data_IF_700665757979
#
_entry.id   IF_700665757979
#
_cell.length_a   1.000
_cell.length_b   1.000
_cell.length_c   1.000
_cell.angle_alpha   90.00
_cell.angle_beta   90.00
_cell.angle_gamma   90.00
#
_symmetry.space_group_name_H-M   'P 1'
#
loop_
_entity.id
_entity.type
_entity.pdbx_description
1 polymer ?
#
# COMPACT_ATOMS: atom_id res chain seq x y z
N UNK A 1 27.57 -22.69 -7.70
CA UNK A 1 26.29 -22.26 -7.59
C UNK A 1 25.69 -20.86 -6.80
N UNK A 2 25.98 -20.16 -7.78
CA UNK A 2 25.83 -18.55 -7.46
C UNK A 2 24.59 -18.67 -6.82
N UNK A 3 23.84 -18.22 -5.30
CA UNK A 3 22.54 -18.48 -4.59
C UNK A 3 22.15 -17.25 -4.71
N UNK A 4 21.71 -16.90 -5.93
CA UNK A 4 20.96 -15.82 -6.03
C UNK A 4 20.03 -15.21 -4.72
N UNK A 5 20.91 -14.30 -3.63
CA UNK A 5 19.78 -13.61 -2.88
C UNK A 5 18.62 -13.21 -3.36
N UNK A 6 17.42 -13.59 -3.63
CA UNK A 6 16.07 -13.14 -3.89
C UNK A 6 15.79 -12.19 -3.15
N UNK A 7 16.10 -10.90 -3.05
CA UNK A 7 16.06 -10.10 -1.87
C UNK A 7 14.18 -10.22 -1.75
N UNK A 8 14.30 -10.72 -0.72
CA UNK A 8 12.79 -10.95 -0.09
C UNK A 8 12.26 -9.24 0.32
N UNK A 9 11.59 -8.72 -0.94
CA UNK A 9 10.71 -7.81 -0.10
C UNK A 9 10.31 -7.71 1.31
N UNK A 10 10.57 -6.90 2.32
CA UNK A 10 9.98 -6.59 3.55
C UNK A 10 8.49 -6.72 3.41
N UNK A 11 7.78 -7.81 4.09
CA UNK A 11 6.36 -7.97 3.65
C UNK A 11 6.32 -7.68 5.63
N UNK A 12 4.98 -7.14 5.51
CA UNK A 12 4.34 -7.18 6.91
C UNK A 12 2.65 -6.95 6.23
N UNK A 13 2.17 -8.30 7.33
CA UNK A 13 0.76 -8.73 7.38
C UNK A 13 0.09 -9.09 5.44
N UNK A 14 0.97 -9.10 4.59
CA UNK A 14 0.61 -9.13 3.53
C UNK A 14 0.68 -7.85 2.44
N UNK A 15 1.19 -6.86 3.52
CA UNK A 15 1.57 -5.54 2.56
C UNK A 15 3.40 -5.99 2.38
N UNK A 16 3.91 -5.36 0.79
CA UNK A 16 5.00 -5.69 0.86
C UNK A 16 5.62 -4.28 0.41
N UNK A 17 6.80 -3.68 0.98
CA UNK A 17 7.35 -2.78 0.85
C UNK A 17 9.05 -3.00 0.71
N UNK A 18 9.39 -1.69 -0.09
CA UNK A 18 10.78 -1.40 -0.34
C UNK A 18 11.58 -1.21 0.92
N UNK A 19 12.75 -1.97 1.00
CA UNK A 19 13.52 -1.50 2.80
C UNK A 19 13.96 0.03 2.52
N UNK A 20 14.05 0.65 1.35
CA UNK A 20 14.46 2.08 1.17
C UNK A 20 13.48 3.15 1.59
N UNK A 21 12.37 3.13 2.25
CA UNK A 21 10.95 3.80 2.44
C UNK A 21 11.45 4.43 3.36
N UNK A 22 11.20 5.80 4.23
CA UNK A 22 11.58 6.54 4.89
C UNK A 22 10.98 6.24 6.66
N UNK A 23 12.21 5.93 7.68
CA UNK A 23 11.38 4.88 8.66
C UNK A 23 9.96 5.14 9.52
N UNK A 24 9.90 6.34 8.98
CA UNK A 24 8.44 6.82 9.68
C UNK A 24 7.34 6.39 9.00
N UNK A 25 7.76 6.10 7.36
CA UNK A 25 6.43 5.02 6.85
C UNK A 25 6.48 4.06 6.93
N UNK A 26 7.63 3.41 7.18
CA UNK A 26 7.70 1.86 7.48
C UNK A 26 7.19 1.81 8.78
N UNK A 27 7.26 2.48 9.58
CA UNK A 27 6.64 2.76 11.09
C UNK A 27 5.02 2.38 11.21
N UNK A 28 4.70 3.02 9.92
CA UNK A 28 2.95 3.65 9.28
C UNK A 28 2.81 2.20 9.14
N UNK A 29 3.43 1.62 8.02
CA UNK A 29 2.50 0.19 7.56
C UNK A 29 2.90 -0.86 8.49
N UNK A 30 4.02 -1.16 9.29
CA UNK A 30 3.78 -1.78 10.92
C UNK A 30 2.31 -0.95 11.99
N UNK A 31 2.38 -0.17 12.02
CA UNK A 31 1.13 -0.10 13.31
C UNK A 31 -0.02 0.84 12.63
N UNK A 32 -0.06 0.88 11.81
CA UNK A 32 -1.60 1.35 11.25
C UNK A 32 -2.12 0.00 11.27
N UNK A 33 -3.62 -0.35 11.82
CA UNK A 33 -4.38 -0.42 12.09
C UNK A 33 -5.54 -1.61 10.78
N UNK A 34 -5.45 0.14 10.57
CA UNK A 34 -6.22 0.35 8.71
C UNK A 34 -5.46 -0.86 7.58
N UNK A 35 -4.22 -0.32 7.56
CA UNK A 35 -3.16 -1.22 6.87
C UNK A 35 -3.30 -2.56 6.96
N UNK A 36 -2.90 -3.16 8.66
CA UNK A 36 -3.38 -4.46 8.75
C UNK A 36 -4.12 -5.11 8.45
N UNK A 37 -5.57 -4.33 8.72
CA UNK A 37 -6.82 -5.04 8.69
C UNK A 37 -7.00 -5.46 6.77
N UNK A 38 -6.45 -4.39 5.86
CA UNK A 38 -6.82 -4.64 4.78
C UNK A 38 -5.08 -5.66 4.36
N UNK A 39 -4.11 -5.58 4.63
CA UNK A 39 -3.23 -6.61 4.52
C UNK A 39 -4.03 -8.27 4.40
N UNK A 40 -4.80 -8.23 5.78
CA UNK A 40 -5.62 -9.29 6.10
C UNK A 40 -6.24 -10.06 5.10
N UNK A 41 -6.91 -9.02 4.25
CA UNK A 41 -7.77 -8.92 3.41
C UNK A 41 -7.06 -9.92 2.04
N UNK A 42 -6.18 -8.72 1.38
CA UNK A 42 -5.21 -8.90 0.16
C UNK A 42 -3.83 -8.76 0.41
N UNK A 43 -2.98 -9.32 -0.69
CA UNK A 43 -1.81 -9.06 -0.95
C UNK A 43 -1.35 -7.75 -1.58
N UNK A 44 -0.64 -7.23 -1.01
CA UNK A 44 -0.23 -5.66 -1.84
C UNK A 44 0.83 -5.15 -1.88
N UNK A 45 1.20 -4.13 -2.80
CA UNK A 45 2.94 -3.61 -2.76
C UNK A 45 2.02 -2.08 -2.20
N UNK A 46 3.37 -1.55 -1.58
CA UNK A 46 3.05 -0.38 -0.68
C UNK A 46 4.65 0.63 -1.27
N UNK A 47 4.42 1.37 -1.62
CA UNK A 47 5.35 2.29 -2.29
C UNK A 47 4.79 3.54 -1.86
N UNK A 48 6.14 4.79 -1.41
CA UNK A 48 5.73 6.08 -0.98
C UNK A 48 6.25 6.83 -1.72
N UNK A 49 5.54 7.68 -2.53
CA UNK A 49 4.99 9.32 -3.35
C UNK A 49 5.12 10.43 -2.72
N UNK A 50 5.49 11.12 -2.90
CA UNK A 50 5.05 12.91 -3.22
C UNK A 50 3.91 13.25 -4.00
N UNK A 51 2.53 13.50 -4.28
CA UNK A 51 1.90 13.77 -4.88
C UNK A 51 1.63 15.37 -5.13
N UNK A 52 2.16 15.66 -6.51
CA UNK A 52 1.85 17.36 -6.32
C UNK A 52 0.80 18.17 -6.59
N UNK A 53 0.09 18.66 -5.48
CA UNK A 53 -0.99 19.13 -5.43
C UNK A 53 -1.30 20.75 -6.45
N UNK A 54 -2.20 21.22 -6.51
CA UNK A 54 -2.75 22.12 -7.88
C UNK A 54 -1.91 23.72 -7.28
N UNK A 55 -1.38 23.87 -5.87
CA UNK A 55 -0.24 24.95 -5.52
C UNK A 55 0.46 24.93 -5.55
N UNK A 56 1.62 23.80 -6.38
CA UNK A 56 3.09 23.34 -6.42
C UNK A 56 3.32 22.48 -5.44
N UNK A 57 2.95 22.78 -4.01
CA UNK A 57 2.81 21.53 -2.91
C UNK A 57 2.73 19.99 -3.67
N UNK A 58 3.71 19.28 -2.93
CA UNK A 58 4.28 18.20 -2.55
C UNK A 58 3.41 17.51 -1.36
N UNK A 59 2.81 16.60 -1.37
CA UNK A 59 2.02 16.03 -0.53
C UNK A 59 2.49 14.45 -0.94
N UNK A 60 2.72 13.96 0.57
CA UNK A 60 2.89 12.94 1.30
C UNK A 60 1.64 11.72 0.70
N UNK A 61 2.49 10.44 -0.15
CA UNK A 61 0.84 9.77 -0.44
C UNK A 61 1.70 8.22 -0.04
N UNK A 62 1.22 7.30 0.26
CA UNK A 62 1.38 5.54 0.11
C UNK A 62 0.46 5.40 -1.29
N UNK A 63 1.44 4.70 -1.82
CA UNK A 63 0.87 3.76 -3.45
C UNK A 63 0.19 2.70 -2.78
N UNK A 64 -0.98 2.16 -3.39
CA UNK A 64 -1.09 0.86 -2.73
C UNK A 64 -1.38 0.27 -4.07
N UNK A 65 -0.59 -0.93 -4.44
CA UNK A 65 -0.62 -2.11 -5.50
C UNK A 65 -0.47 -2.86 -5.70
N UNK A 66 -0.71 -3.41 -6.87
CA UNK A 66 -0.85 -4.97 -7.20
C UNK A 66 -1.61 -5.86 -6.02
N UNK A 67 -2.96 -5.30 -5.85
CA UNK A 67 -3.49 -5.55 -5.13
C UNK A 67 -4.39 -7.07 -4.80
N UNK A 68 -3.97 -8.24 -4.53
CA UNK A 68 -4.56 -9.29 -4.95
C UNK A 68 -5.42 -9.90 -3.40
N UNK A 69 -6.81 -10.30 -3.73
CA UNK A 69 -7.39 -11.25 -2.59
C UNK A 69 -6.10 -12.20 -2.01
N UNK A 70 -6.57 -12.56 -0.89
CA UNK A 70 -6.09 -13.67 -0.58
C UNK A 70 -6.91 -14.82 -0.53
N UNK A 71 -6.37 -15.92 -1.13
CA UNK A 71 -6.79 -16.87 -1.53
C UNK A 71 -7.48 -17.27 -2.91
N UNK A 72 -7.23 -15.77 -3.56
CA UNK A 72 -6.96 -16.16 -5.19
C UNK A 72 -5.79 -15.90 -6.15
N UNK A 73 -4.38 -15.98 -4.95
CA UNK A 73 -3.18 -15.71 -5.46
C UNK A 73 -2.70 -17.36 -6.36
N UNK A 74 -3.16 -18.58 -5.81
CA UNK A 74 -3.24 -19.56 -6.42
C UNK A 74 -3.64 -19.75 -7.61
N UNK A 75 -5.13 -18.90 -8.02
CA UNK A 75 -5.56 -18.65 -9.26
C UNK A 75 -5.00 -17.33 -10.23
N UNK A 76 -4.63 -16.50 -9.84
CA UNK A 76 -3.82 -15.83 -10.39
C UNK A 76 -2.33 -16.31 -11.00
N UNK A 77 -1.65 -17.02 -9.95
CA UNK A 77 -0.68 -17.16 -10.40
C UNK A 77 -0.56 -18.80 -11.22
N UNK A 78 -1.70 -19.36 -11.80
CA UNK A 78 -1.92 -20.06 -12.85
C UNK A 78 -2.26 -19.39 -13.67
N UNK A 79 -2.79 -18.30 -13.86
CA UNK A 79 -3.29 -17.63 -15.41
C UNK A 79 -1.96 -16.91 -14.98
N UNK A 80 -1.00 -17.05 -15.95
CA UNK A 80 0.26 -16.61 -16.24
C UNK A 80 -0.25 -15.20 -17.29
N UNK A 81 -0.26 -13.98 -17.18
CA UNK A 81 -0.61 -12.96 -17.92
C UNK A 81 -1.71 -12.32 -17.44
N UNK A 82 -2.34 -12.93 -16.08
CA UNK A 82 -3.29 -11.74 -15.58
C UNK A 82 -2.61 -10.49 -14.92
N UNK A 83 -1.97 -9.80 -15.46
CA UNK A 83 -1.25 -8.47 -14.87
C UNK A 83 -2.45 -8.14 -14.06
N UNK A 84 -2.39 -8.21 -12.83
CA UNK A 84 -3.35 -7.19 -11.94
C UNK A 84 -2.33 -5.53 -11.80
N UNK A 85 -1.59 -5.96 -12.68
CA UNK A 85 -1.38 -4.30 -13.04
C UNK A 85 -2.49 -3.48 -13.36
N UNK A 86 -3.31 -2.59 -12.94
CA UNK A 86 -4.38 -1.54 -13.11
C UNK A 86 -4.93 -1.06 -11.97
N UNK A 87 -4.91 -1.53 -10.76
CA UNK A 87 -5.84 -1.62 -9.08
C UNK A 87 -4.42 -0.81 -8.60
N UNK A 88 -3.90 0.40 -8.60
CA UNK A 88 -3.87 1.25 -7.52
C UNK A 88 -4.12 2.46 -7.07
N UNK A 89 -4.39 2.28 -6.04
CA UNK A 89 -4.97 3.58 -5.08
C UNK A 89 -4.02 4.24 -3.91
N UNK A 90 -4.07 5.47 -4.04
CA UNK A 90 -3.45 6.47 -3.29
C UNK A 90 -4.02 6.86 -1.91
N UNK A 91 -3.49 6.63 -1.01
CA UNK A 91 -3.71 7.69 0.49
C UNK A 91 -2.82 8.65 0.40
N UNK A 92 -3.41 9.89 0.51
CA UNK A 92 -2.76 11.37 0.94
C UNK A 92 -3.45 11.88 2.09
N UNK A 93 -3.02 12.88 2.64
CA UNK A 93 -3.36 14.17 3.32
C UNK A 93 -3.25 15.20 2.74
N UNK A 94 -3.75 16.49 3.38
CA UNK A 94 -3.63 17.69 2.79
C UNK A 94 -2.52 18.17 3.23
N UNK A 95 -1.36 17.57 4.72
CA UNK A 95 -0.23 17.81 5.28
C UNK A 95 0.57 18.03 3.82
N UNK A 96 1.33 18.35 4.50
CA UNK A 96 3.10 18.37 3.17
C UNK A 96 4.36 17.84 3.99
N UNK A 97 4.03 17.33 4.88
CA UNK A 97 4.78 16.38 5.84
C UNK A 97 4.55 15.06 6.30
N UNK A 98 6.06 13.75 6.42
CA UNK A 98 5.64 12.40 6.03
C UNK A 98 4.69 12.16 7.70
N UNK A 99 4.81 12.95 8.51
CA UNK A 99 4.13 12.95 9.67
C UNK A 99 2.63 13.46 10.01
N UNK A 100 2.72 14.01 9.16
CA UNK A 100 1.28 14.02 8.82
C UNK A 100 0.47 12.98 8.27
N UNK A 101 0.71 12.17 7.12
CA UNK A 101 0.68 10.57 6.82
C UNK A 101 0.71 10.00 7.53
N UNK A 102 1.53 9.79 8.57
CA UNK A 102 1.87 8.71 9.10
C UNK A 102 0.68 9.42 10.61
N UNK A 103 0.50 9.94 11.21
CA UNK A 103 -0.96 10.44 11.89
C UNK A 103 -2.47 10.13 11.23
N UNK A 104 -2.65 10.72 10.27
CA UNK A 104 -3.67 10.22 9.36
C UNK A 104 -4.07 9.19 9.64
N UNK A 105 -3.12 7.73 8.94
CA UNK A 105 -2.93 6.39 9.35
C UNK A 105 -3.01 5.76 10.10
N UNK A 106 -2.44 6.44 11.38
CA UNK A 106 -2.39 5.77 12.95
C UNK A 106 -4.08 5.92 13.50
N UNK A 107 -4.22 7.35 13.03
CA UNK A 107 -6.07 7.53 13.87
C UNK A 107 -6.94 6.98 13.15
N UNK A 108 -6.53 6.53 12.01
CA UNK A 108 -7.71 6.25 11.08
C UNK A 108 -8.28 4.71 11.53
N UNK A 109 -9.75 5.12 11.27
CA UNK A 109 -10.57 3.98 11.54
C UNK A 109 -10.31 2.56 10.78
N UNK A 110 -10.45 1.23 11.87
CA UNK A 110 -9.77 0.58 11.18
C UNK A 110 -10.41 -0.46 9.19
N UNK A 111 -11.48 0.24 9.01
CA UNK A 111 -12.31 0.20 7.99
C UNK A 111 -11.34 0.51 6.86
N UNK A 112 -10.74 1.97 7.40
CA UNK A 112 -10.67 3.17 6.21
C UNK A 112 -10.14 2.82 5.33
N UNK A 113 -8.85 2.42 5.19
CA UNK A 113 -8.30 1.38 4.13
C UNK A 113 -9.22 1.04 3.10
N UNK A 114 -9.84 -0.33 3.60
CA UNK A 114 -10.70 -1.41 3.30
C UNK A 114 -11.88 -0.14 1.95
N UNK A 115 -12.41 0.77 3.03
CA UNK A 115 -13.29 1.62 2.19
C UNK A 115 -12.96 2.20 1.35
N UNK A 116 -11.44 3.21 0.97
CA UNK A 116 -10.90 3.94 0.04
C UNK A 116 -10.86 3.08 -1.04
N UNK A 117 -10.06 1.74 -0.59
CA UNK A 117 -10.53 0.61 -1.82
C UNK A 117 -11.61 0.49 -2.58
N UNK A 118 -12.87 0.08 -1.35
CA UNK A 118 -14.10 0.22 -2.39
C UNK A 118 -14.66 1.11 -2.85
N UNK A 119 -14.50 2.29 -2.57
CA UNK A 119 -14.88 3.52 -2.76
C UNK A 119 -13.78 3.56 -4.60
N UNK A 120 -12.59 3.78 -4.32
CA UNK A 120 -11.91 3.54 -6.00
C UNK A 120 -12.50 2.78 -6.84
N UNK A 121 -12.28 1.05 -6.50
CA UNK A 121 -13.26 0.31 -7.52
C UNK A 121 -14.79 0.10 -7.13
N UNK A 122 -15.68 0.98 -6.76
CA UNK A 122 -17.13 0.66 -6.83
C UNK A 122 -17.29 1.61 -8.64
N UNK A 123 -17.55 0.10 -9.00
CA UNK A 123 -18.10 -0.10 -10.39
C UNK A 123 -17.94 1.62 -11.26
N UNK A 124 -17.17 1.69 -12.30
CA UNK A 124 -17.93 1.67 -13.68
C UNK A 124 -18.51 0.62 -14.30
#
# INVERSE_FOLDING_TARGET
MNVTKVQTTPSFQGLNYKDNLPEIIKTTVKNSQALAKFGKKYNADVDYIYLQGSKKQSHPALIISNIVPKGMQKLIDKIKGVDGKGQFMYISTNGTREQDLHKKLISASNDYVLNEYRNAFKTK
#
